data_IF_555747873159
#
_entry.id   IF_555747873159
#
_cell.length_a   1.000
_cell.length_b   1.000
_cell.length_c   1.000
_cell.angle_alpha   90.00
_cell.angle_beta   90.00
_cell.angle_gamma   90.00
#
_symmetry.space_group_name_H-M   'P 1'
#
loop_
_entity.id
_entity.type
_entity.pdbx_description
1 polymer ?
#
# COMPACT_ATOMS: atom_id res chain seq x y z
N UNK A 1 19.48 3.94 6.66
CA UNK A 1 17.73 3.23 6.82
C UNK A 1 17.48 3.68 5.23
N UNK A 2 16.39 3.15 4.19
CA UNK A 2 16.34 3.25 3.01
C UNK A 2 15.41 4.68 2.54
N UNK A 3 15.47 5.20 1.80
CA UNK A 3 14.16 6.34 1.41
C UNK A 3 13.13 5.96 0.67
N UNK A 4 12.28 6.41 1.62
CA UNK A 4 10.81 5.13 1.04
C UNK A 4 10.46 6.13 -0.10
N UNK A 5 9.76 7.64 -0.13
CA UNK A 5 9.56 8.13 -0.83
C UNK A 5 10.26 8.57 -2.11
N UNK A 6 9.64 8.08 -3.29
CA UNK A 6 9.99 8.33 -4.65
C UNK A 6 11.08 6.92 -5.30
N UNK A 7 11.22 5.71 -4.28
CA UNK A 7 11.48 4.07 -4.24
C UNK A 7 10.79 3.35 -4.86
N UNK A 8 11.21 2.51 -5.73
CA UNK A 8 10.38 1.20 -6.32
C UNK A 8 11.00 0.22 -5.03
N UNK A 9 10.24 -0.44 -5.02
CA UNK A 9 9.87 -1.48 -4.17
C UNK A 9 9.97 -3.19 -5.00
N UNK A 10 11.24 -3.92 -5.69
CA UNK A 10 11.48 -4.56 -6.19
C UNK A 10 11.73 -6.01 -5.23
N UNK A 11 12.55 -5.64 -4.12
CA UNK A 11 13.06 -6.65 -3.51
C UNK A 11 13.09 -6.46 -1.73
N UNK A 12 12.80 -7.74 -1.08
CA UNK A 12 12.81 -7.97 0.20
C UNK A 12 14.60 -7.57 0.66
N UNK A 13 15.34 -7.73 -0.45
CA UNK A 13 17.14 -7.19 0.17
C UNK A 13 17.01 -5.94 0.50
N UNK A 14 16.17 -5.10 -0.34
CA UNK A 14 16.32 -3.39 -0.01
C UNK A 14 15.95 -2.95 1.30
N UNK A 15 15.53 -3.79 2.18
CA UNK A 15 14.93 -3.18 3.45
C UNK A 15 16.12 -3.98 4.52
N UNK A 16 16.02 -2.92 5.52
CA UNK A 16 17.21 -3.29 6.54
C UNK A 16 16.04 -3.22 7.55
N UNK A 17 16.67 -3.53 8.95
CA UNK A 17 16.42 -3.47 9.96
C UNK A 17 14.87 -2.23 10.31
N UNK A 18 16.32 -1.27 10.05
CA UNK A 18 15.31 0.00 10.32
C UNK A 18 13.75 0.04 9.42
N UNK A 19 14.36 -0.05 8.49
CA UNK A 19 12.70 -0.05 7.36
C UNK A 19 12.12 -0.72 7.71
N UNK A 20 12.07 -1.96 8.31
CA UNK A 20 11.33 -2.96 8.34
C UNK A 20 10.13 -2.40 9.47
N UNK A 21 10.70 -2.02 10.65
CA UNK A 21 10.37 -1.68 11.67
C UNK A 21 9.45 0.09 11.35
N UNK A 22 10.19 0.63 10.53
CA UNK A 22 9.08 1.48 9.96
C UNK A 22 7.80 1.12 9.68
N UNK A 23 8.13 0.28 8.26
CA UNK A 23 6.80 -0.58 8.44
C UNK A 23 5.66 -0.44 8.71
N UNK A 24 6.10 -1.42 9.66
CA UNK A 24 5.35 -2.04 10.82
C UNK A 24 4.70 -1.12 11.77
N UNK A 25 5.72 0.09 12.48
CA UNK A 25 4.95 1.07 13.06
C UNK A 25 3.82 1.83 12.43
N UNK A 26 3.92 2.10 11.20
CA UNK A 26 2.88 2.40 10.12
C UNK A 26 1.74 1.44 10.17
N UNK A 27 1.74 0.58 10.08
CA UNK A 27 1.15 -0.45 9.91
C UNK A 27 0.42 -0.55 11.07
N UNK A 28 0.62 -0.42 12.06
CA UNK A 28 -0.34 -0.29 13.37
C UNK A 28 -1.11 1.26 13.58
N UNK A 29 -0.51 1.79 13.18
CA UNK A 29 -1.29 3.04 12.58
C UNK A 29 -1.82 3.83 11.56
N UNK A 30 -2.26 2.55 11.11
CA UNK A 30 -3.55 2.14 10.15
C UNK A 30 -4.51 1.89 10.04
N UNK A 31 -4.42 1.14 11.28
CA UNK A 31 -5.89 0.46 12.15
C UNK A 31 -6.74 0.64 11.84
N UNK A 32 -7.02 2.25 12.21
CA UNK A 32 -8.18 2.93 12.32
C UNK A 32 -8.97 3.60 11.33
N UNK A 33 -7.63 3.74 10.23
CA UNK A 33 -8.20 3.42 8.95
C UNK A 33 -8.93 2.50 8.26
N UNK A 34 -8.13 1.23 8.11
CA UNK A 34 -8.62 0.06 7.63
C UNK A 34 -9.74 -0.32 8.48
N UNK A 35 -10.28 -0.54 9.57
CA UNK A 35 -11.04 -0.64 9.98
C UNK A 35 -12.24 0.70 9.78
N UNK A 36 -12.51 1.61 9.58
CA UNK A 36 -13.13 2.74 8.81
C UNK A 36 -13.46 3.49 10.03
N UNK A 37 -13.09 3.76 11.17
CA UNK A 37 -12.88 4.65 11.85
C UNK A 37 -12.86 5.48 11.82
N UNK A 38 -11.59 6.02 10.62
CA UNK A 38 -11.25 7.51 10.30
C UNK A 38 -11.12 7.46 8.80
N UNK A 39 -11.14 8.59 8.35
CA UNK A 39 -11.00 8.56 6.62
C UNK A 39 -9.73 9.23 6.36
N UNK A 40 -8.99 9.04 5.29
CA UNK A 40 -7.79 9.50 4.78
C UNK A 40 -8.07 9.64 3.64
N UNK A 41 -7.60 10.74 2.84
CA UNK A 41 -7.35 11.11 1.16
C UNK A 41 -5.71 11.25 1.13
N UNK A 42 -5.14 11.11 1.70
CA UNK A 42 -3.73 11.24 1.49
C UNK A 42 -3.62 10.97 -0.23
N UNK A 43 -4.18 10.00 -0.73
CA UNK A 43 -3.40 9.41 -2.00
C UNK A 43 -4.94 10.13 -2.91
N UNK A 44 -5.41 11.64 -2.37
CA UNK A 44 -6.76 12.01 -3.75
C UNK A 44 -5.81 12.33 -4.90
N UNK A 45 -6.39 11.83 -5.71
CA UNK A 45 -5.92 11.85 -7.15
C UNK A 45 -4.79 10.71 -7.69
N UNK A 46 -4.48 10.28 -6.86
CA UNK A 46 -3.02 8.97 -7.10
C UNK A 46 -4.30 7.93 -7.54
N UNK A 47 -3.33 6.78 -8.83
CA UNK A 47 -4.02 6.17 -9.72
C UNK A 47 -3.39 4.70 -9.03
N UNK A 48 -3.69 3.99 -8.83
CA UNK A 48 -2.59 2.77 -8.67
C UNK A 48 -3.17 1.63 -9.69
N UNK A 49 -2.28 1.42 -10.55
CA UNK A 49 -2.42 0.04 -11.48
C UNK A 49 -2.14 -0.80 -11.28
N UNK A 50 -3.41 -1.80 -10.88
CA UNK A 50 -2.82 -3.40 -10.32
C UNK A 50 -2.77 -4.45 -11.26
N UNK A 51 -1.36 -4.65 -11.77
CA UNK A 51 -1.07 -5.94 -12.91
C UNK A 51 -0.53 -6.91 -12.48
N UNK A 52 -1.53 -8.04 -12.43
CA UNK A 52 -1.57 -9.33 -11.89
C UNK A 52 -1.84 -10.41 -13.33
N UNK A 53 -1.02 -11.17 -13.62
CA UNK A 53 -0.41 -11.72 -14.84
C UNK A 53 -0.93 -13.47 -13.86
N UNK A 54 -1.15 -13.59 -12.80
CA UNK A 54 -1.56 -14.48 -12.30
C UNK A 54 -2.75 -14.22 -11.54
N UNK A 55 -3.86 -15.65 -11.58
CA UNK A 55 -4.86 -15.46 -10.57
C UNK A 55 -4.48 -15.09 -8.82
N UNK A 56 -4.69 -13.85 -8.16
CA UNK A 56 -4.08 -13.50 -7.04
C UNK A 56 -4.79 -12.72 -6.67
N UNK A 57 -6.16 -13.08 -6.45
CA UNK A 57 -7.25 -12.69 -5.77
C UNK A 57 -6.93 -11.96 -4.42
N UNK A 58 -6.63 -12.13 -3.49
CA UNK A 58 -6.29 -12.21 -1.92
C UNK A 58 -5.64 -10.52 -2.50
N UNK A 59 -4.25 -10.79 -2.97
CA UNK A 59 -3.57 -9.89 -2.88
C UNK A 59 -4.03 -8.64 -3.72
N UNK A 60 -4.54 -9.02 -4.82
CA UNK A 60 -5.03 -7.95 -5.48
C UNK A 60 -6.24 -7.03 -5.11
N UNK A 61 -6.96 -7.62 -4.46
CA UNK A 61 -8.10 -7.18 -3.65
C UNK A 61 -7.56 -6.56 -2.57
N UNK A 62 -6.81 -7.13 -1.50
CA UNK A 62 -6.21 -6.28 -0.53
C UNK A 62 -5.21 -5.32 -0.78
N UNK A 63 -4.64 -4.88 -1.66
CA UNK A 63 -4.11 -3.61 -1.90
C UNK A 63 -5.10 -2.33 -2.96
N UNK A 64 -5.93 -2.90 -3.72
CA UNK A 64 -7.25 -2.02 -4.39
C UNK A 64 -7.95 -1.90 -3.03
N UNK A 65 -8.55 -2.21 -2.03
CA UNK A 65 -9.11 -1.80 -0.91
C UNK A 65 -8.14 -1.05 -0.17
N UNK A 66 -6.93 -1.33 0.13
CA UNK A 66 -6.50 0.12 0.81
C UNK A 66 -5.98 0.92 0.12
N UNK A 67 -5.48 0.76 -0.90
CA UNK A 67 -5.39 2.00 -1.56
C UNK A 67 -6.55 2.76 -2.45
N UNK A 68 -7.65 2.22 -2.19
CA UNK A 68 -8.91 3.14 -2.08
C UNK A 68 -9.31 3.55 -0.93
N UNK A 69 -8.82 2.91 0.13
CA UNK A 69 -9.04 3.22 1.59
C UNK A 69 -8.56 4.78 2.44
N UNK A 70 -7.17 4.82 1.38
CA UNK A 70 -6.38 6.01 1.84
C UNK A 70 -6.79 7.35 0.63
N UNK A 71 -8.02 7.27 -0.07
CA UNK A 71 -8.53 8.18 -0.65
C UNK A 71 -7.66 8.24 -2.84
N UNK A 72 -7.36 7.15 -2.70
CA UNK A 72 -6.73 6.70 -4.13
C UNK A 72 -7.78 5.96 -5.39
N UNK A 73 -7.29 6.18 -6.30
CA UNK A 73 -8.09 5.50 -7.52
C UNK A 73 -7.58 3.95 -7.90
N UNK A 74 -8.32 2.48 -8.02
CA UNK A 74 -7.63 1.72 -8.74
C UNK A 74 -7.82 1.47 -9.96
N UNK A 75 -7.04 1.03 -10.86
CA UNK A 75 -7.28 0.47 -11.96
C UNK A 75 -6.83 -0.52 -12.29
N UNK A 76 -7.43 -1.86 -12.75
CA UNK A 76 -7.28 -2.85 -12.92
C UNK A 76 -6.84 -3.43 -14.62
N UNK A 77 -6.08 -3.95 -14.60
CA UNK A 77 -5.26 -4.36 -16.26
C UNK A 77 -5.35 -5.98 -15.99
N UNK A 78 -6.05 -6.21 -16.87
CA UNK A 78 -6.15 -7.86 -16.95
C UNK A 78 -5.13 -8.29 -18.46
#
# INVERSE_FOLDING_TARGET
MMKFQGSHILSVTQFDRDAIARILDVSAMMVPYASRQKRCTVLNGAILNNLFFEPSTRTRVSFGAAFNLLGGFVQETV
#
